data_IF_299536121919
#
_entry.id   IF_299536121919
#
_cell.length_a   1.000
_cell.length_b   1.000
_cell.length_c   1.000
_cell.angle_alpha   90.00
_cell.angle_beta   90.00
_cell.angle_gamma   90.00
#
_symmetry.space_group_name_H-M   'P 1'
#
loop_
_entity.id
_entity.type
_entity.pdbx_description
1 polymer ?
#
# COMPACT_ATOMS: atom_id res chain seq x y z
N UNK A 1 -16.43 13.80 -22.23
CA UNK A 1 -16.79 12.78 -22.93
C UNK A 1 -15.64 11.86 -22.85
N UNK A 2 -14.39 11.83 -22.90
CA UNK A 2 -13.20 10.26 -22.89
C UNK A 2 -13.25 10.31 -21.50
N UNK A 3 -12.88 10.78 -20.18
CA UNK A 3 -13.33 10.31 -18.99
C UNK A 3 -14.72 9.15 -18.69
N UNK A 4 -15.71 9.69 -19.36
CA UNK A 4 -16.88 8.55 -18.82
C UNK A 4 -16.81 6.97 -19.61
N UNK A 5 -16.22 7.27 -21.01
CA UNK A 5 -15.28 6.30 -21.86
C UNK A 5 -14.72 4.82 -20.89
N UNK A 6 -13.50 5.84 -20.51
CA UNK A 6 -12.83 4.66 -19.56
C UNK A 6 -13.29 4.25 -18.07
N UNK A 7 -14.28 5.17 -17.47
CA UNK A 7 -15.10 4.81 -16.37
C UNK A 7 -15.94 3.27 -16.60
N UNK A 8 -16.33 3.87 -17.93
CA UNK A 8 -17.65 2.83 -18.48
C UNK A 8 -16.58 1.13 -18.57
N UNK A 9 -16.02 1.81 -19.35
CA UNK A 9 -14.89 0.45 -19.75
C UNK A 9 -14.17 -0.77 -18.51
N UNK A 10 -13.88 0.41 -17.39
CA UNK A 10 -13.02 -0.36 -16.39
C UNK A 10 -14.26 -1.16 -15.67
N UNK A 11 -15.55 -0.58 -15.51
CA UNK A 11 -17.04 -1.03 -14.96
C UNK A 11 -16.94 -2.24 -15.75
N UNK A 12 -17.21 -2.49 -17.17
CA UNK A 12 -17.51 -3.58 -17.75
C UNK A 12 -16.12 -4.59 -17.68
N UNK A 13 -15.07 -3.93 -17.46
CA UNK A 13 -13.82 -5.15 -17.10
C UNK A 13 -13.67 -6.10 -15.84
N UNK A 14 -14.33 -5.09 -14.76
CA UNK A 14 -14.60 -5.73 -13.97
C UNK A 14 -15.72 -6.60 -13.24
N UNK A 15 -16.75 -6.18 -13.69
CA UNK A 15 -18.30 -6.86 -14.27
C UNK A 15 -17.88 -8.69 -14.89
N UNK A 16 -16.83 -8.51 -15.89
CA UNK A 16 -16.40 -9.64 -16.69
C UNK A 16 -15.52 -10.08 -15.46
N UNK A 17 -14.57 -9.67 -14.89
CA UNK A 17 -13.48 -10.28 -14.25
C UNK A 17 -14.54 -11.15 -13.40
N UNK A 18 -14.81 -10.23 -12.50
CA UNK A 18 -16.40 -11.24 -11.40
C UNK A 18 -16.68 -12.37 -12.02
N UNK A 19 -17.51 -12.25 -13.09
CA UNK A 19 -18.02 -13.31 -13.96
C UNK A 19 -17.68 -14.98 -14.23
N UNK A 20 -16.15 -14.06 -14.73
CA UNK A 20 -14.90 -15.37 -14.93
C UNK A 20 -14.59 -16.24 -13.68
N UNK A 21 -14.68 -14.92 -12.75
CA UNK A 21 -14.01 -15.96 -11.58
C UNK A 21 -15.29 -17.20 -10.55
N UNK A 22 -16.43 -16.43 -10.60
CA UNK A 22 -17.93 -16.96 -10.32
C UNK A 22 -17.60 -18.36 -11.76
N UNK A 23 -17.77 -18.40 -12.65
CA UNK A 23 -18.20 -19.26 -13.28
C UNK A 23 -16.68 -20.32 -13.47
N UNK A 24 -15.42 -20.05 -13.21
CA UNK A 24 -14.44 -21.22 -12.55
C UNK A 24 -14.38 -21.50 -11.70
N UNK A 25 -15.07 -21.19 -10.38
CA UNK A 25 -15.17 -22.12 -9.57
C UNK A 25 -15.08 -23.91 -9.18
N UNK A 26 -16.31 -24.15 -10.69
CA UNK A 26 -15.71 -25.92 -10.43
C UNK A 26 -14.50 -25.97 -11.22
N UNK A 27 -13.55 -25.48 -11.56
CA UNK A 27 -12.05 -25.71 -12.11
C UNK A 27 -11.13 -25.70 -11.12
N UNK A 28 -10.88 -26.76 -10.54
CA UNK A 28 -9.18 -25.95 -9.89
C UNK A 28 -7.91 -25.14 -10.76
N UNK A 29 -7.25 -24.48 -10.39
CA UNK A 29 -6.62 -23.52 -9.96
C UNK A 29 -6.70 -22.57 -11.36
N UNK A 30 -7.85 -22.83 -12.11
CA UNK A 30 -8.70 -21.91 -13.15
C UNK A 30 -8.27 -20.34 -12.56
N UNK A 31 -8.75 -19.94 -11.47
CA UNK A 31 -8.99 -18.40 -11.34
C UNK A 31 -7.85 -17.90 -10.78
N UNK A 32 -6.29 -18.57 -10.72
CA UNK A 32 -5.38 -17.76 -10.29
C UNK A 32 -4.82 -17.67 -12.11
N UNK A 33 -5.13 -18.41 -13.09
CA UNK A 33 -4.71 -18.32 -14.88
C UNK A 33 -5.24 -16.69 -14.88
N UNK A 34 -6.84 -16.83 -14.46
CA UNK A 34 -7.62 -15.76 -14.90
C UNK A 34 -6.71 -14.77 -14.10
N UNK A 35 -6.21 -14.57 -12.49
CA UNK A 35 -5.94 -13.31 -12.10
C UNK A 35 -4.43 -12.72 -13.00
N UNK A 36 -4.11 -13.99 -13.31
CA UNK A 36 -2.43 -13.67 -14.03
C UNK A 36 -2.67 -13.30 -15.51
N UNK A 37 -3.90 -13.30 -16.32
CA UNK A 37 -3.82 -12.67 -17.33
C UNK A 37 -4.38 -11.41 -17.31
N UNK A 38 -5.37 -11.15 -16.22
CA UNK A 38 -5.80 -9.91 -16.21
C UNK A 38 -4.43 -8.77 -15.46
N UNK A 39 -3.93 -9.55 -14.83
CA UNK A 39 -2.22 -8.79 -14.29
C UNK A 39 -1.84 -8.22 -15.54
N UNK A 40 -1.28 -9.28 -15.95
CA UNK A 40 -0.72 -9.09 -17.37
C UNK A 40 -0.85 -7.82 -18.65
N UNK A 41 -2.26 -8.05 -18.57
CA UNK A 41 -2.85 -6.79 -19.12
C UNK A 41 -3.42 -5.54 -18.17
N UNK A 42 -3.00 -5.34 -17.24
CA UNK A 42 -3.29 -4.21 -16.60
C UNK A 42 -2.99 -2.67 -17.06
N UNK A 43 -1.75 -2.64 -17.88
CA UNK A 43 -1.56 -1.65 -18.26
C UNK A 43 -1.42 -1.18 -19.66
N UNK A 44 -2.45 -1.91 -20.13
CA UNK A 44 -2.99 -1.96 -21.57
C UNK A 44 -3.41 -0.64 -22.40
N UNK A 45 -3.09 0.56 -22.61
CA UNK A 45 -3.33 2.13 -23.26
C UNK A 45 -4.10 1.97 -24.52
N UNK A 46 -3.98 1.05 -25.24
CA UNK A 46 -4.56 0.78 -27.12
C UNK A 46 -5.96 0.44 -26.46
N UNK A 47 -6.58 1.07 -26.74
CA UNK A 47 -8.39 0.69 -26.87
C UNK A 47 -8.60 -0.15 -28.13
N UNK A 48 -7.84 -0.26 -29.04
CA UNK A 48 -8.15 -1.52 -29.92
C UNK A 48 -7.82 -2.80 -29.64
N UNK A 49 -6.71 -3.20 -28.92
CA UNK A 49 -6.24 -4.20 -28.04
C UNK A 49 -7.28 -4.36 -26.77
N UNK A 50 -7.69 -3.18 -26.06
CA UNK A 50 -8.72 -3.79 -24.87
C UNK A 50 -9.83 -4.06 -25.59
N UNK A 51 -10.29 -3.67 -26.36
CA UNK A 51 -11.92 -3.87 -27.03
C UNK A 51 -11.46 -5.64 -27.39
N UNK A 52 -10.36 -6.20 -27.91
CA UNK A 52 -10.27 -7.64 -28.54
C UNK A 52 -10.23 -8.38 -27.22
N UNK A 53 -8.81 -8.14 -26.35
CA UNK A 53 -9.30 -8.66 -25.25
C UNK A 53 -10.07 -8.69 -24.07
N UNK A 54 -11.16 -7.98 -24.15
CA UNK A 54 -12.46 -7.87 -23.81
C UNK A 54 -13.72 -8.88 -24.53
N UNK A 55 -13.20 -9.17 -26.14
CA UNK A 55 -14.29 -9.61 -26.55
C UNK A 55 -13.89 -11.39 -26.55
N UNK A 56 -12.53 -11.46 -26.28
CA UNK A 56 -11.87 -12.87 -25.58
C UNK A 56 -11.99 -13.08 -25.00
N UNK A 57 -12.22 -12.09 -23.73
CA UNK A 57 -12.71 -12.67 -22.56
C UNK A 57 -13.89 -13.47 -22.41
N UNK A 58 -15.01 -12.58 -23.39
CA UNK A 58 -16.47 -12.45 -23.38
C UNK A 58 -17.07 -13.62 -24.59
N UNK A 59 -16.42 -13.90 -24.96
CA UNK A 59 -16.28 -15.67 -25.37
C UNK A 59 -15.50 -16.56 -24.61
N UNK A 60 -14.77 -16.34 -24.07
CA UNK A 60 -14.09 -17.43 -22.81
C UNK A 60 -15.20 -17.21 -22.15
N UNK A 61 -15.87 -16.80 -20.98
CA UNK A 61 -17.31 -16.91 -20.03
C UNK A 61 -17.84 -17.76 -21.32
N UNK A 62 -18.57 -17.37 -22.22
CA UNK A 62 -19.54 -17.75 -22.86
C UNK A 62 -19.36 -19.20 -22.86
N UNK A 63 -18.32 -19.69 -23.43
CA UNK A 63 -17.51 -21.29 -23.46
C UNK A 63 -17.34 -21.70 -22.09
N UNK A 64 -17.08 -21.02 -20.93
CA UNK A 64 -17.21 -21.69 -19.50
C UNK A 64 -18.72 -21.87 -19.04
N UNK A 65 -19.40 -21.27 -19.32
CA UNK A 65 -20.87 -21.38 -18.77
C UNK A 65 -21.64 -22.47 -19.62
N UNK A 66 -20.92 -22.90 -21.17
CA UNK A 66 -21.35 -23.98 -22.00
C UNK A 66 -21.18 -25.33 -21.04
N UNK A 67 -19.72 -25.18 -20.34
CA UNK A 67 -19.17 -26.47 -19.70
C UNK A 67 -20.18 -26.45 -18.39
N UNK A 68 -20.39 -25.39 -17.85
CA UNK A 68 -21.13 -25.24 -16.51
C UNK A 68 -22.62 -25.69 -16.85
N UNK A 69 -23.72 -25.82 -18.33
CA UNK A 69 -24.54 -26.06 -18.20
C UNK A 69 -24.43 -27.94 -18.84
N UNK A 70 -23.50 -28.47 -18.68
CA UNK A 70 -23.61 -30.08 -19.09
C UNK A 70 -22.23 -30.77 -19.71
N UNK A 71 -21.34 -29.42 -21.00
CA UNK A 71 -21.32 -29.91 -22.25
C UNK A 71 -19.93 -30.20 -21.53
N UNK A 72 -19.62 -31.93 -21.22
CA UNK A 72 -18.20 -32.73 -20.86
C UNK A 72 -17.09 -32.61 -21.93
N UNK A 73 -17.81 -32.08 -23.06
CA UNK A 73 -16.43 -31.94 -24.08
C UNK A 73 -15.05 -30.56 -23.76
N UNK A 74 -16.18 -30.16 -23.17
CA UNK A 74 -15.58 -28.28 -22.88
C UNK A 74 -14.90 -28.25 -21.89
N UNK A 75 -15.69 -28.91 -20.69
CA UNK A 75 -15.15 -29.36 -19.36
C UNK A 75 -13.31 -30.39 -19.38
N UNK A 76 -13.63 -31.61 -20.37
CA UNK A 76 -12.56 -31.97 -20.67
C UNK A 76 -11.45 -31.05 -21.52
N UNK A 77 -11.83 -30.28 -22.43
CA UNK A 77 -10.51 -29.28 -22.74
C UNK A 77 -10.19 -28.19 -22.16
N UNK A 78 -10.98 -27.31 -20.93
CA UNK A 78 -10.40 -26.55 -19.62
C UNK A 78 -9.52 -27.54 -18.71
N UNK A 79 -9.62 -28.76 -18.57
CA UNK A 79 -8.88 -29.45 -17.81
C UNK A 79 -7.90 -29.92 -18.19
N UNK A 80 -7.66 -30.35 -19.28
CA UNK A 80 -6.82 -30.51 -20.13
C UNK A 80 -5.64 -29.14 -20.20
N UNK A 81 -6.23 -28.01 -20.32
CA UNK A 81 -5.55 -27.13 -20.37
C UNK A 81 -5.01 -26.38 -19.04
N UNK A 82 -5.87 -26.51 -18.21
CA UNK A 82 -5.63 -26.35 -16.70
C UNK A 82 -4.12 -27.40 -16.26
N UNK A 83 -4.13 -28.93 -16.93
CA UNK A 83 -2.60 -29.78 -16.58
C UNK A 83 -1.81 -29.30 -17.29
N UNK A 84 -1.66 -28.54 -18.43
CA UNK A 84 -0.37 -28.27 -19.21
C UNK A 84 -0.25 -26.99 -18.47
N UNK A 85 -0.60 -26.06 -18.21
CA UNK A 85 -0.10 -24.52 -18.00
C UNK A 85 0.17 -24.92 -16.31
N UNK A 86 -0.50 -25.31 -15.27
CA UNK A 86 -0.23 -25.57 -14.30
C UNK A 86 1.74 -26.39 -14.20
N UNK A 87 2.19 -25.79 -13.79
CA UNK A 87 3.08 -26.47 -13.47
C UNK A 87 2.87 -26.64 -12.13
N UNK A 88 2.77 -28.16 -11.58
CA UNK A 88 2.68 -28.61 -10.09
C UNK A 88 4.15 -27.96 -9.17
N UNK A 89 2.82 -27.55 -8.41
CA UNK A 89 4.14 -26.61 -7.07
C UNK A 89 4.52 -27.59 -6.41
N UNK A 90 6.05 -27.65 -6.22
CA UNK A 90 6.80 -28.40 -5.43
C UNK A 90 5.89 -28.61 -4.13
N UNK A 91 5.13 -29.76 -3.87
CA UNK A 91 4.61 -30.18 -2.02
C UNK A 91 5.54 -29.45 -1.42
N UNK A 92 5.09 -28.19 -0.94
CA UNK A 92 6.09 -28.13 0.78
C UNK A 92 5.62 -28.98 1.77
N UNK A 93 6.33 -30.13 2.04
CA UNK A 93 5.22 -31.02 3.12
C UNK A 93 5.50 -30.57 4.26
N UNK A 94 3.46 -30.86 4.27
CA UNK A 94 2.71 -29.64 5.42
C UNK A 94 3.10 -31.18 6.66
N UNK A 95 4.11 -30.37 7.70
CA UNK A 95 4.31 -30.55 8.81
C UNK A 95 3.51 -29.57 9.78
N UNK A 96 2.62 -30.27 10.39
CA UNK A 96 1.89 -29.41 11.46
C UNK A 96 2.90 -30.03 12.73
N UNK A 97 2.95 -28.52 12.78
CA UNK A 97 3.29 -28.85 14.55
C UNK A 97 3.05 -26.99 14.78
N UNK A 98 2.40 -27.11 15.89
CA UNK A 98 1.98 -25.78 16.94
C UNK A 98 2.60 -24.73 17.43
N UNK A 99 2.11 -23.46 17.10
CA UNK A 99 1.86 -22.74 18.24
C UNK A 99 2.52 -22.59 19.26
N UNK A 100 3.97 -22.41 19.18
CA UNK A 100 4.60 -22.31 20.68
C UNK A 100 6.10 -21.42 20.12
N UNK A 101 6.20 -20.30 20.55
CA UNK A 101 7.77 -19.78 20.49
C UNK A 101 8.21 -19.21 19.17
N UNK A 102 8.04 -18.22 18.48
CA UNK A 102 8.82 -17.67 17.78
C UNK A 102 10.53 -17.27 17.84
N UNK A 103 11.02 -18.58 17.55
CA UNK A 103 12.56 -18.65 17.33
C UNK A 103 12.27 -19.37 15.76
N UNK A 104 12.40 -18.16 14.82
CA UNK A 104 13.02 -17.92 13.60
C UNK A 104 14.08 -17.98 13.43
N UNK A 105 14.51 -19.59 13.15
CA UNK A 105 16.14 -19.83 12.45
C UNK A 105 16.22 -18.84 11.10
N UNK A 106 16.21 -17.75 10.52
CA UNK A 106 16.26 -17.40 9.49
C UNK A 106 16.89 -17.91 8.58
N UNK A 107 16.80 -19.13 7.79
CA UNK A 107 17.34 -19.23 6.67
C UNK A 107 17.85 -18.55 6.13
N UNK A 108 19.19 -17.48 5.87
CA UNK A 108 19.99 -16.41 5.52
C UNK A 108 19.75 -16.89 4.18
N UNK A 109 19.45 -15.82 3.26
CA UNK A 109 19.78 -16.48 1.59
C UNK A 109 21.33 -16.36 1.33
N UNK A 110 21.34 -17.49 0.67
CA UNK A 110 22.67 -17.70 0.39
C UNK A 110 23.48 -16.45 -0.19
N UNK A 111 25.09 -16.12 0.57
CA UNK A 111 25.40 -14.65 0.43
C UNK A 111 25.64 -14.58 -1.41
N UNK A 112 25.08 -13.37 -1.67
CA UNK A 112 25.09 -13.05 -3.37
C UNK A 112 26.55 -13.14 -3.49
N UNK A 113 27.56 -13.42 -4.10
CA UNK A 113 28.69 -13.31 -4.36
C UNK A 113 29.36 -11.48 -4.30
N UNK A 114 30.28 -11.19 -3.48
CA UNK A 114 30.51 -9.73 -2.91
C UNK A 114 30.43 -8.86 -4.72
N UNK A 115 29.13 -8.32 -4.67
CA UNK A 115 29.63 -7.38 -6.01
C UNK A 115 30.62 -6.25 -5.52
N UNK A 116 32.26 -6.27 -6.46
CA UNK A 116 33.06 -5.81 -6.07
C UNK A 116 32.91 -4.05 -6.11
N UNK A 117 33.04 -3.71 -5.16
CA UNK A 117 32.35 -2.03 -4.87
C UNK A 117 33.58 -1.33 -5.38
N UNK A 118 32.73 -0.73 -6.95
CA UNK A 118 33.79 -0.10 -7.40
C UNK A 118 33.74 1.45 -6.58
N UNK A 119 35.11 1.35 -6.63
CA UNK A 119 35.45 2.35 -5.61
C UNK A 119 35.54 3.63 -6.41
N UNK A 120 34.70 4.26 -5.46
CA UNK A 120 34.04 5.83 -5.73
C UNK A 120 35.37 6.73 -5.91
N UNK A 121 35.60 7.08 -7.48
CA UNK A 121 36.73 8.29 -7.59
C UNK A 121 36.43 8.79 -6.25
N UNK A 122 37.56 9.41 -6.03
CA UNK A 122 37.55 10.90 -4.80
C UNK A 122 37.58 11.73 -5.72
N UNK A 123 36.81 12.88 -5.80
CA UNK A 123 36.41 14.07 -6.17
C UNK A 123 36.69 14.94 -5.43
N UNK A 124 38.10 15.32 -6.02
CA UNK A 124 38.40 16.61 -4.94
C UNK A 124 37.63 17.69 -4.89
N UNK A 125 37.47 18.46 -3.29
CA UNK A 125 36.36 19.28 -3.79
C UNK A 125 37.06 20.82 -3.76
N UNK A 126 36.10 21.79 -4.66
CA UNK A 126 36.61 22.87 -4.88
C UNK A 126 36.59 23.98 -4.01
N UNK A 127 37.47 24.78 -3.82
CA UNK A 127 37.88 25.87 -2.84
C UNK A 127 36.57 26.42 -1.86
N UNK A 128 35.25 26.73 -3.06
CA UNK A 128 34.23 26.65 -2.69
C UNK A 128 33.21 25.82 -2.02
N UNK A 129 33.71 24.67 -2.16
CA UNK A 129 32.60 24.06 -1.46
C UNK A 129 32.87 23.99 -0.05
N UNK A 130 32.44 24.39 0.26
CA UNK A 130 32.52 24.43 2.27
C UNK A 130 31.65 23.55 2.78
N UNK A 131 32.11 22.44 3.34
CA UNK A 131 31.17 21.96 4.76
C UNK A 131 30.37 23.07 5.34
N UNK A 132 28.55 23.19 5.48
CA UNK A 132 27.78 24.03 6.20
C UNK A 132 27.33 23.62 7.17
N UNK A 133 26.83 23.64 8.67
CA UNK A 133 26.13 22.94 9.55
C UNK A 133 24.97 23.32 9.31
N UNK A 134 23.60 22.77 8.42
CA UNK A 134 22.36 23.43 8.70
C UNK A 134 21.27 22.54 9.57
N UNK A 135 20.98 23.97 10.64
CA UNK A 135 19.88 23.88 10.96
C UNK A 135 18.68 23.39 10.52
N UNK A 136 18.03 22.38 11.17
CA UNK A 136 16.27 22.39 10.32
C UNK A 136 15.53 23.61 11.14
N UNK A 137 14.39 23.69 10.39
CA UNK A 137 13.02 24.08 11.50
C UNK A 137 12.69 23.67 12.59
N UNK A 138 13.05 22.13 12.35
CA UNK A 138 12.46 21.27 13.43
C UNK A 138 13.59 21.20 14.34
N UNK A 139 14.72 21.43 14.54
CA UNK A 139 15.81 21.85 15.51
C UNK A 139 16.78 20.22 15.03
N UNK A 140 16.70 19.43 13.90
CA UNK A 140 17.77 18.94 13.49
C UNK A 140 19.00 19.04 12.96
N UNK A 141 19.70 18.91 12.90
CA UNK A 141 21.23 19.23 12.43
C UNK A 141 21.64 18.70 11.47
N UNK A 142 22.11 19.16 10.14
CA UNK A 142 23.17 18.44 9.42
C UNK A 142 24.26 18.95 8.63
N UNK A 143 25.27 18.39 8.56
CA UNK A 143 26.45 18.72 7.35
C UNK A 143 25.69 19.02 5.87
N UNK A 144 26.56 19.99 5.11
CA UNK A 144 25.49 19.89 3.97
C UNK A 144 26.85 20.19 2.95
N UNK A 145 27.04 20.27 2.34
CA UNK A 145 28.26 21.28 1.19
C UNK A 145 27.96 22.02 0.66
N UNK A 146 28.27 23.27 0.35
CA UNK A 146 28.24 24.65 -0.34
C UNK A 146 28.03 24.38 -1.80
N UNK A 147 26.97 24.54 -2.94
CA UNK A 147 27.41 24.39 -4.29
C UNK A 147 27.12 22.80 -4.65
N UNK A 148 26.89 21.91 -4.01
CA UNK A 148 27.01 20.18 -4.22
C UNK A 148 24.99 20.11 -4.14
N UNK A 149 25.45 19.51 -5.36
CA UNK A 149 23.61 18.89 -5.68
C UNK A 149 23.22 18.26 -4.48
N UNK A 150 22.24 18.55 -4.45
CA UNK A 150 21.76 17.17 -2.88
C UNK A 150 21.70 16.03 -3.52
N UNK A 151 22.16 14.85 -2.83
CA UNK A 151 22.05 13.50 -3.15
C UNK A 151 20.38 12.69 -3.58
N UNK A 152 19.74 12.65 -4.35
CA UNK A 152 18.20 12.01 -4.35
C UNK A 152 17.87 11.16 -3.34
N UNK A 153 18.39 10.77 -2.53
CA UNK A 153 18.30 9.74 -1.58
C UNK A 153 18.06 10.86 -0.31
N UNK A 154 18.54 11.82 -0.36
CA UNK A 154 18.80 12.69 0.86
C UNK A 154 17.40 13.73 0.40
N UNK A 155 16.79 14.02 -0.61
CA UNK A 155 15.68 14.29 -0.71
C UNK A 155 14.48 13.86 -0.63
N UNK A 156 15.09 12.70 -0.90
CA UNK A 156 13.14 11.82 -0.52
C UNK A 156 13.12 11.46 0.35
N UNK A 157 14.43 11.35 1.37
CA UNK A 157 13.96 11.57 2.55
C UNK A 157 13.52 12.51 3.37
N UNK A 158 13.85 13.53 3.12
CA UNK A 158 13.35 14.74 3.37
C UNK A 158 12.22 15.20 2.70
N UNK A 159 11.61 14.69 2.05
CA UNK A 159 9.89 14.96 1.56
C UNK A 159 9.38 13.55 2.08
N UNK A 160 9.48 12.30 2.54
CA UNK A 160 9.04 11.45 3.00
C UNK A 160 8.81 11.61 4.73
N UNK A 161 9.98 12.61 4.77
CA UNK A 161 8.81 13.01 6.16
C UNK A 161 8.64 14.40 6.60
N UNK A 162 8.69 15.45 5.22
CA UNK A 162 7.34 16.22 5.65
C UNK A 162 6.03 15.54 5.22
N UNK A 163 6.05 14.82 4.34
CA UNK A 163 4.52 14.41 4.15
C UNK A 163 4.43 13.68 5.40
N UNK A 164 4.87 12.58 6.18
CA UNK A 164 4.49 12.07 7.00
C UNK A 164 4.07 13.08 8.35
N UNK A 165 4.92 14.31 8.40
CA UNK A 165 4.47 14.91 9.58
C UNK A 165 3.28 15.81 8.79
N UNK A 166 2.95 16.57 7.72
CA UNK A 166 1.52 17.06 7.38
C UNK A 166 0.44 16.27 7.43
N UNK A 167 0.64 14.64 7.02
CA UNK A 167 -0.61 13.92 7.31
C UNK A 167 -0.73 13.91 8.87
N UNK A 168 0.24 13.99 9.57
CA UNK A 168 0.07 14.24 10.92
C UNK A 168 -0.48 15.18 11.38
N UNK A 169 -0.70 16.66 11.41
CA UNK A 169 -0.73 18.14 11.62
C UNK A 169 -2.31 17.55 10.83
N UNK A 170 -2.63 17.15 9.61
CA UNK A 170 -4.13 16.95 8.99
C UNK A 170 -4.85 16.05 9.82
N UNK A 171 -4.11 14.97 10.22
CA UNK A 171 -5.44 14.01 11.29
C UNK A 171 -5.52 14.94 12.56
N UNK A 172 -4.43 15.70 13.04
CA UNK A 172 -5.04 16.72 14.36
C UNK A 172 -5.80 17.57 14.25
N UNK A 173 -5.80 17.97 12.93
CA UNK A 173 -6.74 19.32 12.80
C UNK A 173 -8.07 18.78 12.02
N UNK A 174 -7.82 17.49 11.99
CA UNK A 174 -9.48 16.77 11.42
C UNK A 174 -10.23 16.31 13.26
N UNK A 175 -9.16 15.87 14.17
CA UNK A 175 -9.86 15.65 15.10
C UNK A 175 -10.43 16.85 16.27
N UNK A 176 -9.28 18.09 15.96
CA UNK A 176 -9.84 19.23 16.80
C UNK A 176 -11.13 19.70 16.02
N UNK A 177 -11.15 19.95 14.92
CA UNK A 177 -12.23 19.79 14.17
C UNK A 177 -13.87 19.00 14.74
N UNK A 178 -13.98 18.02 14.76
CA UNK A 178 -14.19 17.18 15.34
C UNK A 178 -14.55 17.30 16.86
N UNK A 179 -13.82 17.40 17.64
CA UNK A 179 -14.08 18.00 19.35
C UNK A 179 -14.97 18.73 19.18
N UNK A 180 -14.84 20.33 18.38
CA UNK A 180 -15.51 21.12 18.35
C UNK A 180 -17.15 21.05 17.88
N UNK A 181 -17.41 20.08 16.87
CA UNK A 181 -18.34 19.78 16.45
C UNK A 181 -19.00 19.52 17.84
N UNK A 182 -18.44 18.06 18.39
CA UNK A 182 -19.66 17.22 19.54
C UNK A 182 -19.43 17.98 20.51
N UNK A 183 -18.86 19.39 20.99
CA UNK A 183 -18.78 20.09 21.99
C UNK A 183 -20.00 21.18 21.39
N UNK A 184 -20.29 21.82 20.06
CA UNK A 184 -21.33 22.14 19.71
C UNK A 184 -22.89 21.84 19.84
N UNK A 185 -23.33 19.90 19.60
CA UNK A 185 -24.47 19.67 19.81
C UNK A 185 -24.12 19.37 20.82
N UNK A 186 -23.24 19.22 21.69
CA UNK A 186 -23.71 18.82 23.63
C UNK A 186 -24.38 19.77 24.06
N UNK A 187 -23.75 21.13 23.49
CA UNK A 187 -24.38 22.48 23.84
C UNK A 187 -25.87 22.95 23.53
N UNK A 188 -26.07 22.49 22.45
CA UNK A 188 -27.14 22.46 21.83
C UNK A 188 -28.69 21.35 22.24
N UNK A 189 -27.77 20.58 22.23
CA UNK A 189 -29.22 19.33 23.26
C UNK A 189 -29.17 19.95 24.43
N UNK A 190 -27.86 20.35 25.19
CA UNK A 190 -28.62 20.88 26.51
C UNK A 190 -29.45 22.13 26.79
N UNK A 191 -29.11 23.06 25.98
CA UNK A 191 -30.30 24.08 25.50
C UNK A 191 -31.97 23.72 25.45
N UNK A 192 -32.10 22.66 24.86
CA UNK A 192 -32.85 22.12 24.57
C UNK A 192 -33.47 21.13 25.19
N UNK A 193 -32.42 20.85 26.50
CA UNK A 193 -33.35 20.04 27.47
C UNK A 193 -33.09 18.47 26.90
N UNK A 194 -32.91 18.12 25.87
CA UNK A 194 -33.14 16.70 25.58
C UNK A 194 -31.81 15.99 25.68
N UNK A 195 -30.81 16.71 26.22
CA UNK A 195 -29.32 16.08 26.35
C UNK A 195 -29.26 14.53 26.79
N UNK A 196 -28.87 13.39 26.17
CA UNK A 196 -28.66 12.01 26.43
C UNK A 196 -28.02 11.86 28.15
N UNK A 197 -28.59 10.72 28.86
CA UNK A 197 -28.05 10.73 30.05
C UNK A 197 -26.24 10.58 29.76
N UNK A 198 -26.45 9.54 28.49
CA UNK A 198 -24.83 9.33 28.90
C UNK A 198 -24.75 8.77 27.30
N UNK A 199 -23.60 9.19 26.37
CA UNK A 199 -22.42 8.79 25.26
C UNK A 199 -21.92 9.76 24.52
N UNK A 200 -22.23 11.25 24.44
CA UNK A 200 -21.71 11.97 24.06
C UNK A 200 -19.93 12.38 24.96
N UNK A 201 -20.05 12.58 26.25
CA UNK A 201 -18.52 12.80 26.78
C UNK A 201 -17.83 11.19 26.66
N UNK A 202 -18.21 10.03 26.17
CA UNK A 202 -17.22 9.10 25.63
C UNK A 202 -16.34 9.19 24.36
N UNK A 203 -17.29 9.88 23.73
CA UNK A 203 -16.62 10.47 22.77
C UNK A 203 -15.70 11.84 22.35
N UNK A 204 -16.01 12.65 23.17
CA UNK A 204 -14.83 13.84 24.07
C UNK A 204 -14.38 13.18 23.83
N UNK A 205 -13.52 12.28 25.17
CA UNK A 205 -12.36 11.57 26.29
C UNK A 205 -11.91 10.56 24.96
N UNK A 206 -12.44 9.69 23.94
CA UNK A 206 -11.86 9.16 22.86
C UNK A 206 -11.00 10.31 21.58
N UNK A 207 -11.82 11.58 21.39
CA UNK A 207 -11.42 12.54 20.17
C UNK A 207 -10.15 12.90 21.48
N UNK A 208 -10.21 13.44 22.40
CA UNK A 208 -8.78 13.82 23.78
C UNK A 208 -7.77 13.22 23.42
N UNK A 209 -8.27 12.01 23.35
CA UNK A 209 -7.26 10.97 23.75
C UNK A 209 -6.43 10.83 22.40
N UNK A 210 -6.86 10.93 21.22
CA UNK A 210 -6.78 10.57 19.96
C UNK A 210 -5.56 12.05 19.53
N UNK A 211 -6.00 13.50 20.55
CA UNK A 211 -5.25 14.77 20.16
C UNK A 211 -3.97 14.72 20.47
N UNK A 212 -4.36 13.93 22.14
CA UNK A 212 -2.82 13.54 22.31
C UNK A 212 -1.87 12.55 22.32
N UNK A 213 -2.17 11.50 21.23
CA UNK A 213 -1.02 10.78 20.84
C UNK A 213 -0.92 11.49 19.30
N UNK A 214 -0.97 12.81 18.81
CA UNK A 214 -0.67 13.22 17.86
C UNK A 214 -0.22 14.49 18.13
N UNK A 215 -0.03 15.15 18.98
CA UNK A 215 0.42 16.26 19.75
C UNK A 215 2.18 16.44 19.46
N UNK A 216 2.52 17.08 18.76
CA UNK A 216 3.50 17.90 18.16
C UNK A 216 5.00 17.81 19.12
N UNK A 217 4.90 18.50 20.06
CA UNK A 217 5.29 19.04 21.43
C UNK A 217 5.92 17.59 21.74
N UNK A 218 5.33 16.36 21.97
CA UNK A 218 5.77 15.48 22.77
C UNK A 218 6.59 14.86 21.54
N UNK A 219 6.51 14.86 20.32
CA UNK A 219 7.83 13.73 19.94
C UNK A 219 8.60 14.54 19.67
N UNK A 220 8.55 15.73 19.03
CA UNK A 220 10.42 16.72 19.18
C UNK A 220 11.12 16.54 20.30
N UNK A 221 10.20 16.30 21.39
CA UNK A 221 11.44 15.88 22.86
C UNK A 221 12.08 14.68 22.88
N UNK A 222 11.26 13.85 22.29
CA UNK A 222 11.84 12.26 22.19
C UNK A 222 12.54 12.48 21.02
N UNK A 223 13.28 13.38 20.00
CA UNK A 223 14.21 12.78 19.61
C UNK A 223 15.37 13.76 19.51
N UNK A 224 15.70 14.73 20.57
CA UNK A 224 16.49 15.68 21.25
C UNK A 224 17.45 14.74 22.25
N UNK A 225 16.47 13.38 23.20
CA UNK A 225 17.58 12.18 23.45
C UNK A 225 17.47 11.53 22.57
N UNK A 226 18.80 11.60 22.49
CA UNK A 226 19.68 10.73 22.13
C UNK A 226 21.44 11.09 22.72
N UNK A 227 22.44 9.78 22.85
CA UNK A 227 22.75 9.78 24.13
C UNK A 227 24.31 9.07 23.39
N UNK A 228 24.71 10.47 22.41
CA UNK A 228 26.23 10.50 22.49
C UNK A 228 27.15 11.68 23.22
N UNK A 229 27.65 11.02 24.81
CA UNK A 229 28.58 11.17 26.07
C UNK A 229 29.23 10.18 26.12
N UNK A 230 29.71 9.72 25.21
CA UNK A 230 31.11 8.75 25.91
C UNK A 230 32.23 9.19 25.37
N UNK A 231 33.18 9.45 25.80
CA UNK A 231 34.72 10.19 25.50
C UNK A 231 35.54 9.22 24.58
#
# INVERSE_FOLDING_TARGET
MYKSLIQETRLKTLELYKSLLKSSKPYDNLQNAIRQKFKSNKCTTSRKKTLTLLTEAEETLKYLNKGNNGDQEIVSKVNAYIQKYIKPSKVIPSNRYNFDRCTHKYQKPLPKAPKKQKQSKIVERKPYQIAITTKHAIGFVFKRVRGWRQPVKTSMMIKNRVKANQVRIDKFQSYKLQLEMIRGERTFLQNLGCLPKDKLMGYENNIKMALTAYNIKDTQNRQSVNPDNEP
#
